data_IF_130494748946
#
_entry.id   IF_130494748946
#
_cell.length_a   1.000
_cell.length_b   1.000
_cell.length_c   1.000
_cell.angle_alpha   90.00
_cell.angle_beta   90.00
_cell.angle_gamma   90.00
#
_symmetry.space_group_name_H-M   'P 1'
#
loop_
_entity.id
_entity.type
_entity.pdbx_description
1 polymer ?
#
# COMPACT_ATOMS: atom_id res chain seq x y z
N UNK A 1 -1.16 6.97 11.91
CA UNK A 1 -0.58 6.17 10.94
C UNK A 1 1.18 6.38 10.56
N UNK A 2 1.84 6.65 9.98
CA UNK A 2 3.14 6.37 9.58
C UNK A 2 3.85 6.04 8.18
N UNK A 3 5.41 6.20 8.38
CA UNK A 3 6.30 5.55 7.36
C UNK A 3 6.30 3.98 7.81
N UNK A 4 6.75 3.80 7.19
CA UNK A 4 7.85 2.18 6.76
C UNK A 4 9.07 2.54 5.87
N UNK A 5 10.28 2.26 6.21
CA UNK A 5 11.08 2.28 5.45
C UNK A 5 12.29 0.79 5.69
N UNK A 6 12.98 0.41 3.89
CA UNK A 6 13.62 -0.62 3.90
C UNK A 6 14.72 0.29 4.12
N UNK A 7 15.90 -0.41 4.64
CA UNK A 7 17.20 0.22 4.38
C UNK A 7 18.60 -0.36 3.88
N UNK A 8 19.46 -0.14 3.66
CA UNK A 8 20.85 -0.73 2.69
C UNK A 8 21.91 -0.27 3.84
N UNK A 9 22.59 -0.08 4.88
CA UNK A 9 23.06 0.75 5.52
C UNK A 9 22.56 1.86 6.18
N UNK A 10 23.02 3.14 5.46
CA UNK A 10 22.57 4.65 5.79
C UNK A 10 21.23 4.78 4.54
N UNK A 11 21.36 3.91 3.49
CA UNK A 11 20.45 4.71 2.58
C UNK A 11 19.57 3.72 2.56
N UNK A 12 18.03 4.76 1.89
CA UNK A 12 16.76 4.15 2.01
C UNK A 12 16.77 3.82 0.65
N UNK A 13 16.15 2.60 0.61
CA UNK A 13 15.98 1.83 -1.23
C UNK A 13 14.57 1.83 -1.10
N UNK A 14 13.83 1.40 0.01
CA UNK A 14 12.52 1.40 -0.54
C UNK A 14 11.26 2.05 0.80
N UNK A 15 10.45 2.33 0.50
CA UNK A 15 9.77 2.70 1.74
C UNK A 15 7.90 2.60 1.04
N UNK A 16 7.51 2.97 2.07
CA UNK A 16 5.72 2.84 1.73
C UNK A 16 5.02 4.00 2.89
N UNK A 17 4.05 4.40 2.76
CA UNK A 17 3.48 5.17 4.07
C UNK A 17 1.64 4.60 4.22
N UNK A 18 1.30 5.05 5.18
CA UNK A 18 0.19 4.58 5.98
C UNK A 18 -0.60 5.69 6.10
N UNK A 19 -1.63 6.15 5.27
CA UNK A 19 -2.79 7.62 5.64
C UNK A 19 -3.93 6.93 5.83
N UNK A 20 -4.70 8.16 6.48
CA UNK A 20 -6.61 7.98 6.46
C UNK A 20 -6.98 7.65 5.14
N UNK A 21 -6.74 8.73 4.07
CA UNK A 21 -7.34 8.12 2.83
C UNK A 21 -6.41 9.29 1.65
N UNK A 22 -6.36 8.10 0.69
CA UNK A 22 -5.37 8.17 -0.68
C UNK A 22 -5.91 9.13 -1.13
N UNK A 23 -6.47 9.94 -1.67
CA UNK A 23 -7.35 11.28 -2.50
C UNK A 23 -8.72 10.27 -3.10
N UNK A 24 -9.39 9.87 -2.59
CA UNK A 24 -10.12 9.18 -3.44
C UNK A 24 -11.82 8.95 -2.41
N UNK A 25 -13.16 8.48 -2.85
CA UNK A 25 -14.00 9.07 -2.64
C UNK A 25 -14.55 7.99 -1.23
N UNK A 26 -13.93 6.87 -1.40
CA UNK A 26 -14.21 5.55 -0.18
C UNK A 26 -13.97 6.19 1.18
N UNK A 27 -14.39 7.15 1.70
CA UNK A 27 -14.06 7.88 3.02
C UNK A 27 -13.99 6.48 4.56
N UNK A 28 -14.71 5.50 4.34
CA UNK A 28 -14.85 4.65 5.44
C UNK A 28 -13.89 3.43 4.83
N UNK A 29 -12.99 3.15 3.50
CA UNK A 29 -12.25 2.53 3.05
C UNK A 29 -10.87 2.90 3.53
N UNK A 30 -10.45 3.06 4.98
CA UNK A 30 -8.89 3.56 5.91
C UNK A 30 -8.68 2.65 7.15
N UNK A 31 -7.43 2.60 6.80
CA UNK A 31 -6.45 3.84 6.25
C UNK A 31 -5.77 2.99 5.12
N UNK A 32 -4.90 3.91 4.80
CA UNK A 32 -4.55 3.75 3.08
C UNK A 32 -3.51 3.05 2.97
N UNK A 33 -2.87 2.26 2.43
CA UNK A 33 -1.10 2.23 2.16
C UNK A 33 -0.97 3.23 0.97
N UNK A 34 0.13 3.67 1.13
CA UNK A 34 0.50 4.75 -0.41
C UNK A 34 2.04 5.02 -0.56
N UNK A 35 2.39 5.23 -2.10
CA UNK A 35 3.61 5.56 -1.77
C UNK A 35 4.82 4.45 -1.60
N UNK A 36 4.32 3.79 -2.50
CA UNK A 36 4.94 2.34 -2.59
C UNK A 36 5.93 2.16 -3.35
N UNK A 37 7.09 2.23 -3.05
CA UNK A 37 8.12 2.57 -3.67
C UNK A 37 9.80 2.09 -3.60
N UNK A 38 10.46 1.81 -4.20
CA UNK A 38 11.60 0.63 -4.23
C UNK A 38 12.74 1.46 -5.54
N UNK A 39 13.96 1.78 -4.81
CA UNK A 39 15.45 2.79 -5.77
C UNK A 39 15.22 1.67 -6.41
N UNK A 40 15.37 1.84 -8.16
CA UNK A 40 15.94 1.49 -9.28
C UNK A 40 16.40 0.36 -9.24
N UNK A 41 18.04 0.61 -8.44
CA UNK A 41 18.88 -0.97 -8.48
C UNK A 41 18.71 -2.11 -7.43
N UNK A 42 17.55 -1.67 -6.62
CA UNK A 42 17.28 -2.57 -5.74
C UNK A 42 15.82 -3.23 -6.04
N UNK A 43 15.22 -3.13 -7.19
CA UNK A 43 13.83 -3.66 -8.21
C UNK A 43 14.13 -4.87 -7.88
N UNK A 44 13.15 -6.19 -8.62
CA UNK A 44 13.07 -7.35 -8.65
C UNK A 44 13.53 -8.14 -7.39
N UNK A 45 13.80 -7.43 -6.30
CA UNK A 45 14.15 -8.63 -5.46
C UNK A 45 13.43 -8.23 -4.14
N UNK A 46 12.14 -8.53 -4.33
CA UNK A 46 11.13 -8.58 -3.58
C UNK A 46 11.22 -7.50 -2.31
N UNK A 47 11.82 -6.48 -2.31
CA UNK A 47 11.83 -5.26 -1.23
C UNK A 47 10.30 -4.87 -1.04
N UNK A 48 9.57 -4.53 -1.95
CA UNK A 48 8.13 -4.08 -1.97
C UNK A 48 6.87 -5.00 -0.99
N UNK A 49 7.36 -6.16 -1.56
CA UNK A 49 6.45 -7.39 -0.72
C UNK A 49 6.77 -7.93 0.44
N UNK A 50 8.06 -7.07 0.79
CA UNK A 50 8.78 -7.43 2.25
C UNK A 50 8.02 -6.82 2.81
N UNK A 51 8.11 -5.34 2.56
CA UNK A 51 7.22 -3.97 3.03
C UNK A 51 6.29 -4.31 2.97
N UNK A 52 5.55 -4.45 2.45
CA UNK A 52 3.87 -4.37 2.12
C UNK A 52 3.11 -5.51 3.60
N UNK A 53 4.03 -6.73 3.56
CA UNK A 53 3.54 -8.35 4.81
C UNK A 53 4.17 -7.47 6.42
N UNK A 54 4.97 -6.74 6.11
CA UNK A 54 5.76 -5.91 7.38
C UNK A 54 4.38 -5.19 7.74
N UNK A 55 4.02 -4.08 6.89
CA UNK A 55 3.18 -3.22 7.09
C UNK A 55 1.55 -3.92 8.16
N UNK A 56 1.24 -5.11 6.96
CA UNK A 56 0.03 -5.41 7.46
C UNK A 56 0.18 -6.14 8.79
N UNK A 57 1.43 -6.48 8.71
CA UNK A 57 1.68 -7.60 10.44
C UNK A 57 1.73 -6.76 11.43
N UNK A 58 2.48 -5.29 11.28
CA UNK A 58 2.18 -4.19 12.27
C UNK A 58 1.26 -3.80 12.42
N UNK A 59 0.45 -3.47 11.49
CA UNK A 59 -0.96 -2.96 11.45
C UNK A 59 -1.62 -3.81 12.29
N UNK A 60 -1.64 -4.56 11.84
CA UNK A 60 -2.57 -5.64 12.78
C UNK A 60 -2.56 -6.71 13.96
N UNK A 61 -0.89 -6.52 14.39
CA UNK A 61 -0.44 -5.98 15.78
C UNK A 61 -0.77 -4.90 16.55
N UNK A 62 -1.34 -4.14 15.89
CA UNK A 62 -2.08 -3.19 16.68
C UNK A 62 -3.74 -2.49 16.81
N UNK A 63 -4.36 -3.70 16.03
CA UNK A 63 -5.89 -3.59 16.11
C UNK A 63 -5.74 -3.27 14.92
N UNK A 64 -5.61 -2.41 14.07
CA UNK A 64 -5.57 -2.13 12.76
C UNK A 64 -5.80 -2.76 11.62
N UNK A 65 -7.03 -3.29 11.23
CA UNK A 65 -7.20 -4.36 9.94
C UNK A 65 -9.00 -4.04 10.12
N UNK A 66 -9.12 -4.17 8.89
CA UNK A 66 -8.56 -4.58 7.51
C UNK A 66 -8.32 -3.23 7.12
N UNK A 67 -6.91 -3.33 6.33
CA UNK A 67 -5.82 -2.25 5.53
C UNK A 67 -6.43 -1.70 3.81
N UNK A 68 -6.12 -1.35 3.37
CA UNK A 68 -6.23 -0.76 2.15
C UNK A 68 -5.92 0.05 0.90
N UNK A 69 -5.28 0.25 -0.16
CA UNK A 69 -4.74 0.76 -1.30
C UNK A 69 -5.46 0.59 -2.19
N UNK A 70 -4.87 2.15 -2.98
CA UNK A 70 -5.62 2.22 -4.42
C UNK A 70 -4.17 2.27 -5.09
N UNK A 71 -4.56 1.23 -6.46
CA UNK A 71 -3.91 1.01 -7.96
C UNK A 71 -4.50 0.81 -8.89
N UNK A 72 -3.40 1.03 -10.19
CA UNK A 72 -3.49 0.52 -10.97
C UNK A 72 -3.08 -0.92 -11.42
N UNK A 73 -2.18 -1.00 -10.92
CA UNK A 73 -1.51 -2.54 -10.97
C UNK A 73 -2.63 -3.27 -10.82
N UNK A 74 -2.26 -4.97 -11.77
CA UNK A 74 -3.26 -5.60 -11.50
C UNK A 74 -2.02 -7.06 -11.40
N UNK A 75 -2.12 -8.07 -10.45
CA UNK A 75 -1.49 -9.18 -10.47
C UNK A 75 -0.25 -8.77 -9.56
N UNK A 76 0.26 -7.73 -9.04
CA UNK A 76 1.08 -7.38 -8.38
C UNK A 76 0.74 -7.57 -6.61
N UNK A 77 -0.35 -7.27 -6.33
CA UNK A 77 -0.56 -6.92 -4.90
C UNK A 77 -1.25 -8.23 -4.07
N UNK A 78 -2.07 -9.08 -5.22
CA UNK A 78 -2.39 -10.05 -5.37
C UNK A 78 -1.46 -11.44 -4.47
N UNK A 79 -0.03 -10.98 -4.75
CA UNK A 79 0.94 -11.91 -4.45
C UNK A 79 1.03 -12.11 -3.06
N UNK A 80 0.38 -10.66 -2.48
CA UNK A 80 1.14 -10.82 -0.94
C UNK A 80 -0.32 -10.80 -0.55
N UNK A 81 -1.57 -11.07 -0.80
CA UNK A 81 -2.82 -11.44 0.22
C UNK A 81 -3.84 -10.37 -0.08
N UNK A 82 -3.30 -9.28 -1.29
CA UNK A 82 -4.62 -8.51 -1.19
C UNK A 82 -5.17 -8.82 -1.94
N UNK A 83 -6.97 -8.28 -2.24
CA UNK A 83 -7.93 -8.83 -2.68
C UNK A 83 -8.39 -7.78 -3.33
N UNK A 84 -9.02 -7.74 -4.34
CA UNK A 84 -9.65 -6.22 -5.17
C UNK A 84 -11.01 -6.75 -4.64
N UNK A 85 -11.33 -5.10 -4.43
CA UNK A 85 -12.83 -5.12 -3.34
C UNK A 85 -13.47 -3.73 -4.16
N UNK A 86 -13.18 -3.03 -4.85
CA UNK A 86 -14.29 -1.95 -6.03
C UNK A 86 -13.58 -1.49 -6.27
N UNK A 87 -14.28 -0.57 -7.21
CA UNK A 87 -13.42 0.71 -7.81
C UNK A 87 -14.18 2.22 -6.87
N UNK A 88 -13.27 2.59 -6.61
CA UNK A 88 -13.89 4.29 -6.39
C UNK A 88 -12.90 5.48 -7.02
N UNK A 89 -13.64 6.47 -7.14
CA UNK A 89 -13.40 7.71 -7.60
C UNK A 89 -11.71 8.41 -6.98
N UNK A 90 -10.68 8.23 -7.97
CA UNK A 90 -9.54 9.49 -7.21
C UNK A 90 -10.08 11.07 -7.53
N UNK A 91 -9.73 11.58 -6.21
CA UNK A 91 -10.08 13.11 -6.09
C UNK A 91 -9.46 13.69 -7.35
N UNK A 92 -10.05 14.35 -8.34
CA UNK A 92 -9.51 15.19 -9.28
C UNK A 92 -8.99 14.35 -10.27
N UNK A 93 -9.53 12.84 -10.53
CA UNK A 93 -9.52 12.10 -11.53
C UNK A 93 -10.44 11.79 -12.36
N UNK A 94 -10.38 11.64 -13.81
CA UNK A 94 -11.09 11.44 -14.68
C UNK A 94 -11.47 10.25 -14.39
N UNK A 95 -10.86 8.99 -13.86
CA UNK A 95 -11.36 7.78 -14.00
C UNK A 95 -11.41 6.98 -12.76
N UNK A 96 -12.50 6.03 -12.61
CA UNK A 96 -11.94 5.02 -11.44
C UNK A 96 -10.81 4.48 -11.34
N UNK A 97 -10.08 4.38 -9.76
CA UNK A 97 -9.15 3.10 -10.19
C UNK A 97 -9.86 2.02 -9.01
N UNK A 98 -8.98 1.05 -8.69
CA UNK A 98 -9.12 0.18 -7.77
C UNK A 98 -8.61 0.33 -6.59
N UNK A 99 -9.68 -0.12 -5.77
CA UNK A 99 -9.13 -0.13 -4.61
C UNK A 99 -8.80 -1.85 -4.01
N UNK A 100 -7.94 -2.15 -3.05
CA UNK A 100 -7.24 -3.46 -2.72
C UNK A 100 -7.77 -3.56 -1.16
N UNK A 101 -8.01 -4.87 -0.74
CA UNK A 101 -8.26 -4.93 0.60
C UNK A 101 -6.98 -5.79 1.25
N UNK A 102 -6.06 -5.93 2.39
CA UNK A 102 -5.91 -6.54 3.04
C UNK A 102 -6.57 -6.96 4.42
N UNK A 103 -7.05 -8.02 4.90
CA UNK A 103 -7.87 -8.24 5.90
C UNK A 103 -6.33 -8.59 6.78
#
# INVERSE_FOLDING_TARGET
>A
YGWYLCLDGNQIIGGMGVIANDFHDGKDLTPNVCAVYTEEKYRFQGIAGKLLNMVADDLKSKGISPIYLVTDHIGFYEKYGWEFLCMVQGDGEPDMTRMYIHR
#
